data_IF_209214935872
#
_entry.id   IF_209214935872
#
_cell.length_a   1.000
_cell.length_b   1.000
_cell.length_c   1.000
_cell.angle_alpha   90.00
_cell.angle_beta   90.00
_cell.angle_gamma   90.00
#
_symmetry.space_group_name_H-M   'P 1'
#
loop_
_entity.id
_entity.type
_entity.pdbx_description
1 polymer ?
#
# COMPACT_ATOMS: atom_id res chain seq x y z
N UNK A 1 -8.77 -7.70 15.71
CA UNK A 1 -8.91 -6.27 15.11
C UNK A 1 -7.69 -6.64 13.73
N UNK A 2 -8.21 -6.93 12.76
CA UNK A 2 -7.12 -7.49 11.54
C UNK A 2 -6.61 -6.15 10.72
N UNK A 3 -7.01 -5.21 11.14
CA UNK A 3 -5.89 -3.46 10.56
C UNK A 3 -5.68 -3.76 8.92
N UNK A 4 -3.96 -3.60 8.29
CA UNK A 4 -3.81 -3.90 7.27
C UNK A 4 -4.18 -4.90 6.69
N UNK A 5 -3.87 -6.49 7.31
CA UNK A 5 -4.16 -7.66 6.80
C UNK A 5 -5.96 -7.69 6.52
N UNK A 6 -6.73 -7.10 7.12
CA UNK A 6 -8.39 -7.47 6.88
C UNK A 6 -8.58 -7.37 5.24
N UNK A 7 -7.54 -6.69 4.81
CA UNK A 7 -7.75 -5.98 3.34
C UNK A 7 -6.70 -6.73 2.17
N UNK A 8 -5.32 -7.02 2.93
CA UNK A 8 -3.80 -6.60 1.76
C UNK A 8 -3.51 -8.27 2.58
N UNK A 9 -4.07 -8.83 2.78
CA UNK A 9 -3.57 -10.01 3.32
C UNK A 9 -2.50 -10.12 5.38
N UNK A 10 -3.01 -11.59 5.51
CA UNK A 10 -2.46 -11.66 7.26
C UNK A 10 -0.67 -11.59 6.58
N UNK A 11 -0.23 -11.78 5.21
CA UNK A 11 1.12 -11.93 5.21
C UNK A 11 1.35 -10.65 3.63
N UNK A 12 0.67 -10.24 3.76
CA UNK A 12 0.49 -9.05 2.28
C UNK A 12 0.49 -9.90 1.02
N UNK A 13 -0.12 -10.58 0.97
CA UNK A 13 -0.90 -11.68 -0.03
C UNK A 13 -1.92 -10.78 -1.05
N UNK A 14 -2.45 -10.07 -0.77
CA UNK A 14 -3.71 -8.96 -1.05
C UNK A 14 -4.52 -9.44 -0.86
N UNK A 15 -5.53 -9.23 -1.72
CA UNK A 15 -7.09 -9.97 -1.41
C UNK A 15 -8.27 -8.39 -2.05
N UNK A 16 -9.29 -7.90 -0.91
CA UNK A 16 -9.78 -6.69 -1.48
C UNK A 16 -8.85 -5.33 -1.32
N UNK A 17 -7.71 -5.47 -0.87
CA UNK A 17 -6.47 -4.66 -1.75
C UNK A 17 -5.45 -5.48 -2.34
N UNK A 18 -4.42 -4.24 -2.43
CA UNK A 18 -3.00 -4.97 -3.55
C UNK A 18 -2.42 -5.82 -2.71
N UNK A 19 -1.60 -6.86 -3.24
CA UNK A 19 -0.93 -7.32 -2.37
C UNK A 19 0.60 -6.35 -2.00
N UNK A 20 1.13 -6.51 -1.32
CA UNK A 20 2.74 -6.17 -0.95
C UNK A 20 3.95 -7.11 -1.10
N UNK A 21 3.63 -8.13 -1.25
CA UNK A 21 4.49 -9.18 -2.08
C UNK A 21 4.81 -8.44 -3.47
N UNK A 22 6.25 -8.46 -3.73
CA UNK A 22 6.82 -7.70 -4.63
C UNK A 22 6.38 -6.30 -4.96
N UNK A 23 5.87 -5.56 -4.41
CA UNK A 23 5.51 -4.03 -4.15
C UNK A 23 6.57 -3.26 -4.19
N UNK A 24 7.34 -3.42 -3.37
CA UNK A 24 8.47 -2.23 -3.29
C UNK A 24 9.10 -2.06 -4.41
N UNK A 25 9.09 -0.96 -4.94
CA UNK A 25 9.99 -0.62 -6.49
C UNK A 25 9.08 -0.84 -7.73
N UNK A 26 8.04 -1.20 -7.66
CA UNK A 26 6.65 -1.81 -8.34
C UNK A 26 6.82 -0.87 -9.30
N UNK A 27 6.34 -1.00 -10.30
CA UNK A 27 5.33 -0.07 -11.57
C UNK A 27 3.80 0.01 -10.66
N UNK A 28 3.15 0.93 -10.59
CA UNK A 28 1.61 0.93 -10.17
C UNK A 28 0.71 1.97 -11.68
N UNK A 29 0.15 1.10 -12.23
CA UNK A 29 -0.80 1.66 -12.87
C UNK A 29 -1.99 2.33 -12.33
N UNK A 30 -2.22 3.90 -12.08
CA UNK A 30 -3.55 4.79 -11.41
C UNK A 30 -4.47 4.72 -12.39
N UNK A 31 -5.54 4.89 -12.12
CA UNK A 31 -6.99 4.49 -12.82
C UNK A 31 -6.89 6.09 -13.04
N UNK A 32 -6.11 7.10 -13.04
CA UNK A 32 -5.54 7.86 -14.82
C UNK A 32 -5.46 7.76 -15.56
N UNK A 33 -4.63 6.55 -15.41
CA UNK A 33 -3.96 5.84 -16.65
C UNK A 33 -2.65 6.67 -16.25
N UNK A 34 -1.74 6.87 -15.31
CA UNK A 34 -0.70 7.11 -15.05
C UNK A 34 0.33 6.01 -14.54
N UNK A 35 1.50 5.81 -14.65
CA UNK A 35 2.12 5.31 -13.96
C UNK A 35 3.18 5.58 -12.64
N UNK A 36 3.43 4.99 -11.59
CA UNK A 36 4.03 5.86 -10.39
C UNK A 36 4.91 4.35 -9.59
N UNK A 37 6.25 4.74 -9.25
CA UNK A 37 7.05 4.20 -8.45
C UNK A 37 6.33 3.24 -7.00
N UNK A 38 6.15 2.15 -6.77
CA UNK A 38 5.79 1.87 -5.14
C UNK A 38 7.19 2.44 -4.48
N UNK A 39 7.50 3.23 -4.44
CA UNK A 39 8.72 3.98 -3.52
C UNK A 39 8.21 4.49 -2.04
N UNK A 40 9.31 5.23 -1.28
CA UNK A 40 8.60 5.11 0.45
C UNK A 40 7.76 5.89 0.17
N UNK A 41 7.90 7.72 -0.82
CA UNK A 41 7.02 8.38 -0.71
C UNK A 41 5.92 7.91 -0.86
N UNK A 42 5.41 7.18 -2.11
CA UNK A 42 4.13 6.02 -2.38
C UNK A 42 3.24 5.70 -1.53
N UNK A 43 4.13 4.95 -0.82
CA UNK A 43 3.72 4.12 0.28
C UNK A 43 3.27 4.87 1.54
N UNK A 44 4.01 6.11 1.80
CA UNK A 44 3.83 6.89 3.14
C UNK A 44 2.06 7.50 2.41
N UNK A 45 2.38 8.59 0.98
CA UNK A 45 1.66 9.10 0.71
C UNK A 45 -0.02 7.48 0.70
N UNK A 46 0.26 6.76 0.72
CA UNK A 46 -0.73 5.75 0.35
C UNK A 46 -1.30 5.30 1.75
N UNK A 47 -0.36 5.56 2.53
CA UNK A 47 -0.99 5.40 4.17
C UNK A 47 -1.76 6.10 4.96
N UNK A 48 -0.93 7.47 4.62
CA UNK A 48 -1.64 9.25 5.07
C UNK A 48 -2.74 9.57 4.67
N UNK A 49 -2.86 9.57 3.20
CA UNK A 49 -3.56 10.27 2.34
C UNK A 49 -4.34 8.97 1.51
N UNK A 50 -4.81 7.79 2.41
CA UNK A 50 -5.74 7.15 1.79
C UNK A 50 -6.74 7.47 0.37
N UNK A 51 -6.67 7.05 -0.96
CA UNK A 51 -7.12 7.74 -2.13
C UNK A 51 -6.86 8.83 -2.61
N UNK A 52 -5.80 9.63 -2.67
CA UNK A 52 -5.03 10.08 -3.13
C UNK A 52 -4.54 9.77 -4.50
N UNK A 53 -4.12 8.13 -4.80
CA UNK A 53 -3.74 7.69 -5.73
C UNK A 53 -4.37 6.30 -5.69
N UNK A 54 -5.37 6.20 -6.42
CA UNK A 54 -5.90 4.50 -6.41
C UNK A 54 -5.19 3.99 -7.71
N UNK A 55 -5.01 2.71 -7.42
CA UNK A 55 -4.51 1.78 -8.02
C UNK A 55 -5.49 0.96 -9.68
N UNK A 56 -5.46 0.75 -10.40
CA UNK A 56 -6.26 0.35 -11.65
C UNK A 56 -6.48 -0.95 -11.20
N UNK A 57 -7.87 -1.29 -11.25
CA UNK A 57 -8.10 -2.31 -11.48
C UNK A 57 -8.79 -2.96 -9.70
N UNK A 58 -8.77 -1.95 -8.82
CA UNK A 58 -9.01 -1.60 -7.23
C UNK A 58 -10.18 -0.63 -7.24
N UNK A 59 -11.26 -0.91 -6.56
CA UNK A 59 -12.66 -0.17 -6.46
C UNK A 59 -13.00 0.14 -4.80
N UNK A 60 -12.32 -0.71 -3.62
CA UNK A 60 -12.80 -0.41 -2.63
C UNK A 60 -11.38 0.60 -2.16
N UNK A 61 -12.13 1.99 -1.49
CA UNK A 61 -11.46 2.69 -0.85
C UNK A 61 -10.75 2.34 0.32
N UNK A 62 -9.52 2.47 0.67
CA UNK A 62 -8.65 2.16 1.72
C UNK A 62 -8.99 3.09 2.78
N UNK A 63 -9.42 2.57 4.01
CA UNK A 63 -9.67 3.36 5.40
C UNK A 63 -9.08 4.48 5.59
N UNK A 64 -9.30 5.61 6.14
CA UNK A 64 -8.91 6.47 6.99
C UNK A 64 -8.03 5.72 8.49
N UNK A 65 -6.79 6.10 9.04
CA UNK A 65 -6.28 5.14 9.84
C UNK A 65 -5.54 6.78 10.82
N UNK A 66 -5.46 6.41 12.12
CA UNK A 66 -5.02 7.42 13.07
C UNK A 66 -3.84 6.79 13.45
N UNK A 67 -2.40 6.33 12.38
CA UNK A 67 -0.91 6.04 12.75
C UNK A 67 -0.62 7.17 12.74
N UNK A 68 0.78 7.61 13.52
CA UNK A 68 1.81 8.29 13.64
C UNK A 68 2.53 8.06 12.73
N UNK A 69 4.05 9.04 12.46
CA UNK A 69 4.88 8.82 11.32
C UNK A 69 5.64 7.90 11.74
N UNK A 70 5.89 7.47 12.94
CA UNK A 70 6.61 6.19 12.99
C UNK A 70 6.28 4.78 13.30
N UNK A 71 5.02 4.72 13.37
CA UNK A 71 4.24 3.29 12.67
C UNK A 71 4.05 3.70 11.71
N UNK A 72 3.39 4.63 10.70
CA UNK A 72 3.95 4.61 9.21
C UNK A 72 4.84 4.01 8.91
N UNK A 73 6.26 4.52 9.32
CA UNK A 73 7.64 4.60 8.90
C UNK A 73 8.12 2.46 8.96
N UNK A 74 7.16 2.44 10.06
CA UNK A 74 7.57 0.96 10.48
C UNK A 74 6.95 0.03 9.50
N UNK A 75 5.66 0.40 8.71
CA UNK A 75 4.56 0.02 7.97
C UNK A 75 5.89 -0.13 6.54
N UNK A 76 5.74 1.03 6.18
CA UNK A 76 6.68 1.29 5.15
C UNK A 76 7.97 0.32 5.34
N UNK A 77 8.83 0.20 5.63
CA UNK A 77 9.94 -0.70 6.18
C UNK A 77 9.59 -2.05 5.90
N UNK A 78 8.39 -2.43 6.70
CA UNK A 78 7.66 -4.27 6.17
C UNK A 78 7.24 -4.08 4.92
N UNK A 79 6.64 -3.25 4.68
CA UNK A 79 6.25 -3.96 2.72
C UNK A 79 7.86 -3.62 1.64
N UNK A 80 8.87 -2.76 2.33
CA UNK A 80 9.96 -3.13 1.55
C UNK A 80 10.52 -4.12 1.86
N UNK A 81 10.56 -5.12 2.82
CA UNK A 81 11.08 -6.50 3.28
C UNK A 81 10.32 -7.43 2.35
N UNK A 82 8.77 -7.18 2.09
CA UNK A 82 8.10 -8.18 1.66
C UNK A 82 8.55 -8.13 0.17
N UNK A 83 8.86 -6.83 -0.39
CA UNK A 83 9.87 -6.59 -1.66
C UNK A 83 10.74 -7.13 -2.19
N UNK A 84 11.56 -7.20 -1.28
CA UNK A 84 13.19 -7.70 -1.07
C UNK A 84 13.13 -9.47 -2.02
N UNK A 85 14.31 -9.59 -3.14
CA UNK A 85 13.94 -11.05 -3.39
C UNK A 85 14.60 -12.15 -1.88
#
# INVERSE_FOLDING_TARGET
>A
SNGCAACHGSEGAGGVGPTFIGLWMSDRELTDGSIVVADRDYLHESITMPGAKIVTGYRAQMPSNNLDDDAVTSIVAWIEELGAP
#
